data_IF_967336948539
#
_entry.id   IF_967336948539
#
_cell.length_a   1.000
_cell.length_b   1.000
_cell.length_c   1.000
_cell.angle_alpha   90.00
_cell.angle_beta   90.00
_cell.angle_gamma   90.00
#
_symmetry.space_group_name_H-M   'P 1'
#
loop_
_entity.id
_entity.type
_entity.pdbx_description
1 polymer ?
#
# COMPACT_ATOMS: atom_id res chain seq x y z
N UNK A 1 -3.35 3.09 -11.59
CA UNK A 1 -3.17 1.13 -10.97
C UNK A 1 -2.28 1.03 -10.22
N UNK A 2 -2.69 -0.03 -9.02
CA UNK A 2 -1.42 0.05 -7.99
C UNK A 2 -0.86 -1.62 -8.56
N UNK A 3 0.70 -1.55 -8.99
CA UNK A 3 1.20 -2.39 -8.82
C UNK A 3 2.23 -2.98 -7.60
N UNK A 4 2.64 -3.92 -7.23
CA UNK A 4 3.59 -4.44 -6.60
C UNK A 4 4.62 -5.30 -7.18
N UNK A 5 5.77 -5.04 -6.42
CA UNK A 5 6.95 -6.37 -6.65
C UNK A 5 7.54 -6.69 -5.42
N UNK A 6 8.17 -7.74 -5.56
CA UNK A 6 8.60 -8.65 -4.51
C UNK A 6 10.58 -8.25 -4.89
N UNK A 7 10.97 -8.06 -3.86
CA UNK A 7 12.55 -8.37 -3.93
C UNK A 7 12.67 -9.90 -3.91
N UNK A 8 13.77 -10.41 -4.73
CA UNK A 8 14.08 -11.75 -4.64
C UNK A 8 15.17 -11.90 -3.59
N UNK A 9 15.56 -11.09 -2.92
CA UNK A 9 16.65 -11.16 -1.66
C UNK A 9 16.60 -11.03 -0.89
N UNK A 10 15.42 -10.38 -0.36
CA UNK A 10 15.16 -9.71 1.00
C UNK A 10 13.23 -10.45 1.28
N UNK A 11 12.84 -11.05 -0.02
CA UNK A 11 11.63 -11.21 0.42
C UNK A 11 10.35 -10.35 0.29
N UNK A 12 11.11 -8.97 0.72
CA UNK A 12 9.94 -7.53 0.97
C UNK A 12 9.14 -7.39 -0.13
N UNK A 13 7.72 -7.36 -0.04
CA UNK A 13 6.66 -6.72 -1.40
C UNK A 13 6.49 -5.11 -0.87
N UNK A 14 6.75 -4.58 -2.14
CA UNK A 14 6.64 -2.89 -2.25
C UNK A 14 5.18 -2.88 -3.26
N UNK A 15 4.45 -1.82 -2.44
CA UNK A 15 3.72 -1.58 -3.75
C UNK A 15 3.99 -0.40 -4.02
N UNK A 16 3.23 0.56 -5.49
CA UNK A 16 3.53 1.26 -5.78
C UNK A 16 2.14 1.79 -6.80
N UNK A 17 1.87 3.15 -7.21
CA UNK A 17 0.96 3.47 -8.10
C UNK A 17 1.84 3.53 -9.07
N UNK A 18 1.01 3.77 -10.02
CA UNK A 18 1.52 3.71 -11.60
C UNK A 18 2.38 5.38 -11.51
N UNK A 19 1.73 6.16 -11.28
CA UNK A 19 1.87 7.78 -11.19
C UNK A 19 3.48 7.77 -10.65
N UNK A 20 3.43 7.08 -10.04
CA UNK A 20 5.08 7.73 -8.81
C UNK A 20 5.42 6.13 -8.76
N UNK A 21 6.00 5.14 -9.80
CA UNK A 21 6.55 3.98 -9.48
C UNK A 21 7.85 3.68 -8.96
N UNK A 22 8.25 4.28 -8.51
CA UNK A 22 9.91 4.69 -7.70
C UNK A 22 9.37 4.86 -6.04
N UNK A 23 8.56 5.49 -5.94
CA UNK A 23 7.84 6.04 -4.50
C UNK A 23 7.08 4.67 -4.21
N UNK A 24 7.34 4.03 -3.13
CA UNK A 24 6.64 2.80 -2.53
C UNK A 24 5.92 3.68 -1.48
N UNK A 25 4.63 2.77 -1.59
CA UNK A 25 3.22 3.89 -0.94
C UNK A 25 2.33 2.43 0.22
N UNK A 26 3.37 1.39 -0.13
CA UNK A 26 2.91 0.40 1.28
C UNK A 26 4.39 -0.68 1.07
N UNK A 27 4.30 -1.64 1.91
CA UNK A 27 5.19 -2.57 2.03
C UNK A 27 4.75 -4.15 2.77
N UNK A 28 4.91 -5.00 2.84
CA UNK A 28 4.86 -6.67 3.62
C UNK A 28 6.15 -7.27 3.41
N UNK A 29 6.47 -7.78 4.69
CA UNK A 29 7.30 -8.34 5.17
C UNK A 29 7.18 -9.89 5.95
N UNK A 30 8.06 -10.72 5.72
CA UNK A 30 8.25 -11.61 6.77
C UNK A 30 9.05 -11.59 7.63
N UNK A 31 8.28 -11.64 8.91
CA UNK A 31 9.72 -11.11 10.03
C UNK A 31 10.22 -12.56 10.66
N UNK A 32 11.62 -12.69 10.93
CA UNK A 32 11.73 -13.85 11.58
C UNK A 32 11.35 -13.81 13.01
N UNK A 33 11.02 -15.08 13.15
CA UNK A 33 10.70 -15.14 14.56
C UNK A 33 8.93 -14.52 14.48
N UNK A 34 7.97 -14.43 13.94
CA UNK A 34 7.13 -14.08 14.36
C UNK A 34 6.15 -14.46 13.00
N UNK A 35 5.02 -15.01 13.75
CA UNK A 35 4.10 -16.12 13.61
C UNK A 35 2.82 -15.78 11.81
N UNK A 36 3.95 -14.76 11.25
CA UNK A 36 3.15 -14.03 10.21
C UNK A 36 3.96 -13.00 9.67
N UNK A 37 3.01 -12.35 8.28
CA UNK A 37 3.41 -10.71 8.01
C UNK A 37 3.21 -9.88 8.68
N UNK A 38 4.08 -9.27 8.62
CA UNK A 38 3.81 -7.59 9.19
C UNK A 38 3.16 -6.80 7.85
N UNK A 39 2.68 -5.75 7.92
CA UNK A 39 2.54 -4.81 6.49
C UNK A 39 2.58 -3.22 7.01
N UNK A 40 2.27 -2.43 6.41
CA UNK A 40 2.98 -0.98 6.21
C UNK A 40 2.07 -0.46 5.18
N UNK A 41 0.95 0.70 5.45
CA UNK A 41 0.80 1.45 4.15
C UNK A 41 1.21 3.31 4.64
N UNK A 42 1.56 3.77 3.39
CA UNK A 42 2.06 5.04 3.81
C UNK A 42 1.32 6.14 2.81
N UNK A 43 0.52 5.49 2.84
CA UNK A 43 -0.54 6.65 1.68
C UNK A 43 -1.37 7.38 2.95
N UNK A 44 -1.24 8.59 3.41
CA UNK A 44 -2.42 9.51 3.91
C UNK A 44 -3.92 9.77 3.30
N UNK A 45 -4.68 9.89 3.83
CA UNK A 45 -4.72 9.94 5.31
C UNK A 45 -4.64 8.35 6.42
N UNK A 46 -4.67 7.46 5.52
CA UNK A 46 -4.57 5.69 5.41
C UNK A 46 -3.16 5.15 5.89
N UNK A 47 -2.47 6.32 6.66
CA UNK A 47 -1.29 5.41 7.18
C UNK A 47 -1.08 4.64 8.71
N UNK A 48 -0.90 3.50 8.16
CA UNK A 48 -1.59 2.51 9.02
C UNK A 48 -0.03 0.75 9.01
N UNK A 49 -0.31 0.34 10.19
CA UNK A 49 0.67 -0.97 9.65
C UNK A 49 -0.28 -2.27 10.38
N UNK A 50 0.15 -3.52 10.63
CA UNK A 50 -0.40 -4.57 11.41
C UNK A 50 0.72 -5.71 10.63
N UNK A 51 -0.70 -6.84 11.35
CA UNK A 51 0.34 -8.11 11.31
C UNK A 51 -1.02 -8.95 10.64
N UNK A 52 -0.35 -9.63 9.87
CA UNK A 52 -1.52 -10.99 9.24
C UNK A 52 -0.75 -12.04 9.13
N UNK A 53 -1.52 -13.09 9.27
CA UNK A 53 -0.77 -14.60 9.20
C UNK A 53 -0.71 -14.97 8.14
N UNK A 54 -0.85 -14.48 7.05
CA UNK A 54 -0.68 -14.89 5.75
C UNK A 54 -0.14 -13.95 4.67
N UNK A 55 0.90 -13.98 3.80
CA UNK A 55 1.22 -12.92 2.52
C UNK A 55 -0.25 -12.33 1.89
N UNK A 56 -1.00 -13.01 1.77
CA UNK A 56 -2.50 -12.62 0.53
C UNK A 56 -3.23 -12.10 1.66
N UNK A 57 -3.75 -11.94 2.94
CA UNK A 57 -3.96 -11.19 4.06
C UNK A 57 -3.37 -9.98 3.83
N UNK A 58 -2.13 -10.08 3.97
CA UNK A 58 -1.20 -8.94 4.33
C UNK A 58 -1.49 -7.68 3.53
N UNK A 59 -1.14 -8.44 1.79
CA UNK A 59 -1.62 -8.00 1.04
C UNK A 59 -2.48 -6.70 0.23
N UNK A 60 -3.76 -7.76 0.90
CA UNK A 60 -5.08 -7.61 0.44
C UNK A 60 -4.96 -6.09 1.44
N UNK A 61 -4.91 -6.00 2.66
CA UNK A 61 -4.95 -5.21 3.63
C UNK A 61 -4.34 -3.61 2.62
N UNK A 62 -3.14 -3.57 2.59
CA UNK A 62 -2.48 -2.65 2.12
C UNK A 62 -2.92 -2.02 0.56
N UNK A 63 -3.62 -3.43 0.07
CA UNK A 63 -4.42 -2.56 -1.16
C UNK A 63 -5.54 -2.01 -1.25
N UNK A 64 -6.22 -2.25 -0.02
CA UNK A 64 -7.96 -1.58 0.36
C UNK A 64 -7.73 -0.60 0.77
N UNK A 65 -6.61 -0.10 1.97
CA UNK A 65 -5.81 1.09 1.91
C UNK A 65 -5.88 2.34 1.31
N UNK A 66 -4.92 1.73 -0.13
CA UNK A 66 -4.06 2.31 -0.86
C UNK A 66 -5.22 3.00 -1.69
N UNK A 67 -6.35 1.57 -1.97
CA UNK A 67 -7.52 2.06 -2.70
C UNK A 67 -8.43 3.37 -2.07
N UNK A 68 -8.45 2.90 -1.02
CA UNK A 68 -9.79 4.08 -0.09
C UNK A 68 -8.73 5.58 -0.34
N UNK A 69 -7.15 5.49 0.11
CA UNK A 69 -7.31 6.66 -0.02
C UNK A 69 -6.97 7.77 -1.84
N UNK A 70 -6.56 6.38 -2.97
CA UNK A 70 -6.79 6.69 -4.24
C UNK A 70 -8.36 7.54 -4.64
N UNK A 71 -9.10 6.59 -3.85
CA UNK A 71 -10.95 7.28 -3.81
C UNK A 71 -10.98 8.99 -3.13
N UNK A 72 -10.45 8.92 -1.79
CA UNK A 72 -10.63 9.71 -1.51
C UNK A 72 -10.14 11.16 -1.94
N UNK A 73 -8.85 10.81 -2.82
CA UNK A 73 -7.83 11.84 -3.42
C UNK A 73 -8.76 12.31 -4.72
N UNK A 74 -9.58 11.75 -5.52
CA UNK A 74 -10.60 11.96 -6.42
C UNK A 74 -11.65 13.14 -5.82
N UNK A 75 -12.41 12.58 -5.10
CA UNK A 75 -13.41 13.42 -4.36
C UNK A 75 -12.70 14.65 -4.23
N UNK A 76 -11.77 14.86 -3.46
CA UNK A 76 -11.00 16.39 -3.07
C UNK A 76 -9.99 16.62 -4.18
N UNK A 77 -10.73 17.21 -5.54
CA UNK A 77 -10.43 17.90 -6.86
C UNK A 77 -11.25 19.10 -7.01
N UNK A 78 -11.12 20.11 -6.57
CA UNK A 78 -11.44 21.27 -6.35
C UNK A 78 -12.38 21.31 -7.78
N UNK A 79 -13.59 21.15 -7.83
CA UNK A 79 -14.38 21.82 -8.93
C UNK A 79 -13.63 23.47 -9.48
N UNK A 80 -12.76 23.23 -10.41
CA UNK A 80 -12.33 24.47 -11.01
C UNK A 80 -13.66 24.83 -11.93
N UNK A 81 -14.33 25.72 -11.43
CA UNK A 81 -15.65 26.10 -12.19
C UNK A 81 -14.72 27.44 -13.26
N UNK A 82 -14.60 27.26 -14.07
CA UNK A 82 -14.26 28.18 -14.93
C UNK A 82 -15.27 28.70 -15.72
N UNK A 83 -15.28 30.40 -15.17
CA UNK A 83 -15.86 31.55 -15.38
C UNK A 83 -17.33 31.48 -15.84
#
# INVERSE_FOLDING_TARGET
MLSRKRCPHTGVVNFYFDAEPYLSVGSVVKTAGAAGYQWRCYTDPYTSGGAAPDLKTAERRVTDLCRQAAALARQDEPIVHAA
#
